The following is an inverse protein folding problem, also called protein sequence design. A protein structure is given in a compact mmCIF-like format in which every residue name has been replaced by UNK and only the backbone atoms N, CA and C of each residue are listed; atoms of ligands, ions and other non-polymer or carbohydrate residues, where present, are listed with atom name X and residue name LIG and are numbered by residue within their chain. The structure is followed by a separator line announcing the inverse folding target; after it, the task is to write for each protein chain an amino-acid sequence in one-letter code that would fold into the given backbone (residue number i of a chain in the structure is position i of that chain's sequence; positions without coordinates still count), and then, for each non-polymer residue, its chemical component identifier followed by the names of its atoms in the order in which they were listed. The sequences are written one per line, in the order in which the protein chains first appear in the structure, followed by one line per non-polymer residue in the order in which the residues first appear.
data_IF_222724659208
#
_entry.id   IF_222724659208
#
_cell.length_a   1.000
_cell.length_b   1.000
_cell.length_c   1.000
_cell.angle_alpha   90.00
_cell.angle_beta   90.00
_cell.angle_gamma   90.00
#
_symmetry.space_group_name_H-M   'P 1'
#
loop_
_entity.id
_entity.type
_entity.pdbx_description
1 polymer ?
#
# COMPACT_ATOMS: atom_id res chain seq x y z
N UNK A 1 42.45 -50.12 31.80
CA UNK A 1 42.17 -48.84 31.87
C UNK A 1 41.55 -48.17 30.42
N UNK A 2 39.99 -48.03 31.00
CA UNK A 2 39.10 -47.36 29.91
C UNK A 2 39.24 -46.35 29.51
N UNK A 3 39.02 -46.09 28.54
CA UNK A 3 39.13 -44.25 27.88
C UNK A 3 37.93 -44.33 28.05
N UNK A 4 36.95 -42.87 28.88
CA UNK A 4 35.95 -42.12 28.55
C UNK A 4 36.12 -41.42 27.49
N UNK A 5 34.90 -41.10 26.17
CA UNK A 5 34.49 -39.99 25.41
C UNK A 5 33.70 -39.22 25.90
N UNK A 6 33.99 -38.20 26.04
CA UNK A 6 32.87 -36.83 26.40
C UNK A 6 31.83 -36.72 25.42
N UNK A 7 30.27 -36.74 25.76
CA UNK A 7 29.74 -36.45 25.17
C UNK A 7 29.28 -35.57 24.46
N UNK A 8 28.42 -34.75 23.38
CA UNK A 8 28.55 -33.39 22.71
C UNK A 8 27.96 -32.50 23.18
N UNK A 9 27.70 -31.57 23.76
CA UNK A 9 26.74 -30.35 24.16
C UNK A 9 25.91 -30.34 23.29
N UNK A 10 24.49 -30.62 23.85
CA UNK A 10 23.21 -30.33 23.11
C UNK A 10 22.95 -28.52 23.43
N UNK A 11 23.43 -28.39 22.33
CA UNK A 11 23.20 -26.73 21.33
C UNK A 11 21.63 -26.76 21.37
N UNK A 12 20.76 -26.50 22.48
CA UNK A 12 19.30 -25.95 22.45
C UNK A 12 19.01 -25.02 21.48
N UNK A 13 18.41 -25.24 20.09
CA UNK A 13 18.11 -24.20 19.15
C UNK A 13 16.86 -23.94 20.04
N UNK A 14 16.89 -22.44 19.88
CA UNK A 14 15.71 -21.57 20.28
C UNK A 14 14.88 -21.13 19.08
N UNK A 15 14.05 -22.29 18.94
CA UNK A 15 12.87 -22.30 17.88
C UNK A 15 12.10 -21.08 18.38
N UNK A 16 12.73 -19.92 17.48
CA UNK A 16 11.71 -18.83 17.79
C UNK A 16 10.00 -19.32 17.32
N UNK A 17 9.16 -19.34 18.23
CA UNK A 17 7.63 -19.68 18.12
C UNK A 17 7.56 -18.58 16.74
N UNK A 18 7.27 -18.78 15.70
CA UNK A 18 6.71 -17.71 14.73
C UNK A 18 4.88 -17.65 15.23
N UNK A 19 4.70 -16.85 15.82
CA UNK A 19 2.82 -16.75 16.50
C UNK A 19 2.12 -16.75 15.28
N UNK A 20 1.52 -17.73 15.21
CA UNK A 20 0.70 -18.01 14.08
C UNK A 20 -0.23 -17.01 14.21
N UNK A 21 -0.91 -15.93 13.38
CA UNK A 21 -2.07 -15.09 13.91
C UNK A 21 -3.18 -15.43 12.34
N UNK A 22 -3.78 -15.93 13.63
CA UNK A 22 -5.59 -16.61 12.49
C UNK A 22 -6.06 -15.14 12.19
N UNK A 23 -6.13 -14.75 10.67
CA UNK A 23 -6.81 -13.73 10.40
C UNK A 23 -8.50 -14.08 9.90
N UNK A 24 -8.88 -13.26 10.76
CA UNK A 24 -10.33 -13.09 10.82
C UNK A 24 -11.56 -12.74 9.67
N UNK A 25 -12.08 -13.23 9.64
CA UNK A 25 -13.49 -13.34 8.31
C UNK A 25 -13.24 -11.38 8.50
N UNK A 26 -13.40 -10.86 9.52
CA UNK A 26 -13.62 -9.02 9.58
C UNK A 26 -12.52 -8.73 9.33
N UNK A 27 -11.51 -9.30 9.27
CA UNK A 27 -10.06 -8.54 8.92
C UNK A 27 -10.15 -8.79 7.46
N UNK A 28 -10.15 -10.19 6.89
CA UNK A 28 -10.47 -9.96 5.13
C UNK A 28 -10.94 -8.45 4.90
N UNK A 29 -12.57 -8.60 5.28
CA UNK A 29 -13.31 -7.59 4.64
C UNK A 29 -13.17 -6.09 5.08
N UNK A 30 -12.16 -6.19 6.02
CA UNK A 30 -11.01 -4.48 6.37
C UNK A 30 -10.20 -4.36 5.00
N UNK A 31 -9.40 -5.36 4.74
CA UNK A 31 -8.01 -5.47 3.85
C UNK A 31 -8.95 -5.05 2.45
N UNK A 32 -10.08 -5.61 2.18
CA UNK A 32 -10.59 -5.89 0.83
C UNK A 32 -11.25 -4.15 0.80
N UNK A 33 -11.87 -3.63 1.64
CA UNK A 33 -12.09 -2.05 1.66
C UNK A 33 -11.40 -1.08 1.54
N UNK A 34 -9.63 -1.74 2.11
CA UNK A 34 -8.98 -0.89 2.22
C UNK A 34 -8.40 -1.04 0.61
N UNK A 35 -7.96 -2.06 -0.22
CA UNK A 35 -7.52 -2.50 -1.62
C UNK A 35 -8.51 -1.68 -2.27
N UNK A 36 -10.31 -1.48 -2.47
CA UNK A 36 -10.84 -1.33 -2.89
C UNK A 36 -10.93 0.62 -3.12
N UNK A 37 -10.86 1.06 -2.00
CA UNK A 37 -10.93 2.46 -1.66
C UNK A 37 -9.12 2.86 -2.08
N UNK A 38 -8.02 2.22 -2.31
CA UNK A 38 -6.87 2.49 -2.62
C UNK A 38 -6.67 3.02 -4.68
N UNK A 39 -7.54 1.76 -4.98
CA UNK A 39 -7.54 1.70 -6.57
C UNK A 39 -8.74 2.83 -6.81
N UNK A 40 -9.50 3.06 -6.00
CA UNK A 40 -10.94 4.66 -6.71
C UNK A 40 -10.00 5.43 -6.18
N UNK A 41 -8.96 5.65 -5.21
CA UNK A 41 -8.34 7.09 -5.32
C UNK A 41 -7.44 7.06 -6.51
N UNK A 42 -6.58 6.05 -6.56
CA UNK A 42 -5.57 5.90 -7.53
C UNK A 42 -6.18 6.19 -9.02
N UNK A 43 -7.38 5.62 -9.25
CA UNK A 43 -8.26 5.83 -10.37
C UNK A 43 -8.80 7.29 -10.48
N UNK A 44 -9.51 8.13 -9.52
CA UNK A 44 -9.82 9.42 -9.78
C UNK A 44 -8.48 10.51 -9.80
N UNK A 45 -7.06 10.47 -9.43
CA UNK A 45 -6.02 10.91 -8.97
C UNK A 45 -5.41 10.86 -10.56
N UNK A 46 -5.19 9.49 -11.09
CA UNK A 46 -4.65 9.47 -12.81
C UNK A 46 -5.58 9.83 -14.06
N UNK A 47 -6.92 9.98 -13.64
CA UNK A 47 -8.06 10.21 -14.25
C UNK A 47 -7.83 12.19 -14.28
N UNK A 48 -7.95 12.53 -13.44
CA UNK A 48 -7.34 14.06 -13.11
C UNK A 48 -6.00 14.18 -13.91
N UNK A 49 -5.02 13.39 -13.40
CA UNK A 49 -3.71 13.94 -14.30
C UNK A 49 -3.86 13.40 -15.63
N UNK A 50 -4.08 12.87 -15.98
CA UNK A 50 -4.43 12.76 -17.62
C UNK A 50 -5.36 13.91 -18.53
N UNK A 51 -6.31 13.97 -17.99
CA UNK A 51 -7.28 15.07 -18.25
C UNK A 51 -6.65 16.52 -18.40
N UNK A 52 -5.69 16.58 -17.40
CA UNK A 52 -4.76 18.25 -16.85
C UNK A 52 -3.99 17.93 -18.74
N UNK A 53 -3.45 16.83 -18.48
CA UNK A 53 -2.23 16.87 -19.63
C UNK A 53 -3.44 16.70 -21.05
N UNK A 54 -3.86 16.08 -21.09
CA UNK A 54 -4.38 16.02 -22.76
C UNK A 54 -5.00 17.76 -22.60
N UNK A 55 -5.60 18.28 -21.76
CA UNK A 55 -6.13 19.61 -22.08
C UNK A 55 -5.05 20.80 -22.33
N UNK A 56 -3.89 20.41 -21.57
CA UNK A 56 -2.25 20.94 -21.99
C UNK A 56 -1.89 21.07 -23.20
N UNK A 57 -1.81 19.44 -23.38
CA UNK A 57 -1.22 18.71 -25.02
C UNK A 57 -2.46 19.81 -26.15
N UNK A 58 -3.43 19.86 -25.98
CA UNK A 58 -4.49 20.01 -26.94
C UNK A 58 -4.90 21.49 -26.98
N UNK A 59 -4.18 22.50 -26.19
CA UNK A 59 -4.25 23.71 -26.42
C UNK A 59 -3.42 24.65 -26.69
N UNK A 60 -3.33 25.30 -27.75
CA UNK A 60 -2.97 25.82 -29.22
C UNK A 60 -2.00 26.95 -28.83
N UNK A 61 -2.15 27.56 -27.14
CA UNK A 61 -1.30 28.38 -26.92
C UNK A 61 -0.03 27.87 -26.06
N UNK A 62 -0.59 27.03 -25.79
CA UNK A 62 0.54 26.19 -24.51
C UNK A 62 1.64 26.20 -25.03
N UNK A 63 2.54 27.07 -24.09
CA UNK A 63 4.33 27.31 -24.08
C UNK A 63 5.02 25.50 -23.93
N UNK A 64 6.12 25.79 -24.73
CA UNK A 64 7.12 24.48 -24.76
C UNK A 64 7.44 23.63 -23.39
N UNK A 65 7.14 24.49 -22.49
CA UNK A 65 7.54 24.14 -21.22
C UNK A 65 6.68 23.79 -20.50
N UNK A 66 4.84 24.27 -20.68
CA UNK A 66 3.64 23.68 -20.38
C UNK A 66 3.81 22.04 -21.13
N UNK A 67 4.13 22.03 -22.06
CA UNK A 67 3.97 20.70 -23.26
C UNK A 67 4.91 19.94 -22.66
N UNK A 68 6.11 20.25 -22.21
CA UNK A 68 7.21 19.54 -21.30
C UNK A 68 6.35 18.73 -20.07
N UNK A 69 6.24 19.47 -19.37
CA UNK A 69 5.01 19.28 -18.41
C UNK A 69 4.11 18.61 -18.36
N UNK A 70 3.47 18.25 -19.48
CA UNK A 70 1.88 17.49 -19.44
C UNK A 70 2.49 16.23 -20.19
N UNK A 71 3.91 16.30 -20.70
CA UNK A 71 4.45 14.93 -21.09
C UNK A 71 5.15 14.38 -20.13
N UNK A 72 5.22 14.95 -19.19
CA UNK A 72 5.98 14.62 -17.29
C UNK A 72 5.22 14.22 -16.72
N UNK A 73 3.77 14.80 -16.97
CA UNK A 73 2.85 14.39 -15.70
C UNK A 73 2.28 12.99 -16.02
N UNK A 74 2.24 12.62 -17.28
CA UNK A 74 1.47 11.28 -17.84
C UNK A 74 2.74 10.17 -17.57
N UNK A 75 4.21 10.51 -17.48
CA UNK A 75 5.20 9.12 -17.37
C UNK A 75 5.65 9.21 -15.94
N UNK A 76 5.78 10.51 -15.46
CA UNK A 76 6.63 10.66 -13.99
C UNK A 76 4.98 10.49 -12.87
N UNK A 77 4.60 11.59 -13.01
CA UNK A 77 3.23 11.66 -11.99
C UNK A 77 2.87 10.19 -11.70
N UNK A 78 1.96 9.77 -13.08
CA UNK A 78 1.87 8.57 -13.15
C UNK A 78 2.13 7.58 -12.69
N UNK A 79 3.44 6.97 -12.75
CA UNK A 79 4.54 6.48 -12.26
C UNK A 79 4.23 6.74 -10.79
N UNK A 80 4.30 7.80 -10.50
CA UNK A 80 4.40 8.05 -8.58
C UNK A 80 3.22 7.53 -8.30
N UNK A 81 2.04 7.97 -8.90
CA UNK A 81 0.76 7.70 -8.05
C UNK A 81 0.64 6.12 -7.88
N UNK A 82 1.06 5.30 -8.94
CA UNK A 82 1.24 4.27 -9.37
C UNK A 82 2.05 3.10 -8.00
N UNK A 83 3.34 3.59 -7.57
CA UNK A 83 4.25 3.44 -7.15
C UNK A 83 3.05 3.47 -5.33
N UNK A 84 2.79 4.68 -5.55
CA UNK A 84 2.29 5.12 -4.16
C UNK A 84 0.98 4.20 -3.57
N UNK A 85 0.40 3.78 -4.57
CA UNK A 85 -1.05 2.96 -4.40
C UNK A 85 -0.19 1.44 -3.78
N UNK A 86 0.93 1.00 -4.57
CA UNK A 86 1.02 -0.04 -4.50
C UNK A 86 2.12 0.23 -2.75
N UNK A 87 2.21 1.15 -2.63
CA UNK A 87 3.19 1.22 -1.47
C UNK A 87 2.01 0.79 -0.28
N UNK A 88 0.68 1.68 -0.44
CA UNK A 88 -0.27 1.41 0.17
C UNK A 88 -0.44 -0.04 0.15
N UNK A 89 -1.22 -0.75 -0.67
CA UNK A 89 -1.31 -2.22 -0.40
C UNK A 89 -0.44 -3.14 -0.02
N UNK A 90 0.71 -2.51 0.07
CA UNK A 90 1.79 -3.66 0.72
C UNK A 90 1.75 -3.30 2.27
N UNK A 91 1.73 -1.95 2.36
CA UNK A 91 1.46 -1.95 3.77
C UNK A 91 0.04 -2.51 4.23
N UNK A 92 -0.64 -2.94 3.77
CA UNK A 92 -1.87 -3.33 4.06
C UNK A 92 -2.08 -4.81 4.35
N UNK A 93 -1.26 -5.47 3.09
CA UNK A 93 -0.90 -6.77 3.27
C UNK A 93 0.05 -7.10 4.39
N UNK A 94 0.86 -6.11 4.87
CA UNK A 94 1.53 -6.79 6.50
C UNK A 94 0.76 -5.66 7.67
N UNK A 95 0.37 -5.16 7.65
CA UNK A 95 -0.92 -5.29 8.39
C UNK A 95 -1.66 -6.54 8.87
N UNK A 96 -1.84 -6.27 8.14
CA UNK A 96 -3.17 -8.12 7.70
C UNK A 96 -2.18 -9.45 8.47
N UNK A 97 -0.93 -9.52 7.85
CA UNK A 97 0.11 -10.14 8.40
C UNK A 97 0.19 -10.44 10.06
N UNK A 98 0.28 -9.00 10.36
CA UNK A 98 0.75 -8.56 11.74
C UNK A 98 -0.29 -8.61 12.65
N UNK A 99 -1.90 -9.07 12.02
CA UNK A 99 -3.26 -9.00 12.96
C UNK A 99 -2.81 -7.23 13.72
N UNK A 100 -2.64 -6.42 12.97
CA UNK A 100 -2.81 -5.19 12.51
C UNK A 100 -3.63 -4.49 11.86
N UNK A 101 -4.63 -5.29 10.89
CA UNK A 101 -5.32 -4.50 10.13
C UNK A 101 -6.43 -3.42 10.88
N UNK A 102 -6.91 -3.78 11.81
CA UNK A 102 -7.90 -3.01 12.28
C UNK A 102 -7.10 -1.47 12.86
N UNK A 103 -6.06 -1.41 13.46
CA UNK A 103 -5.37 0.18 13.74
C UNK A 103 -4.71 0.71 12.70
N UNK A 104 -4.46 0.04 11.29
CA UNK A 104 -4.78 0.63 10.12
C UNK A 104 -5.88 1.40 9.29
N UNK A 105 -6.62 0.28 9.69
CA UNK A 105 -7.78 0.56 9.05
C UNK A 105 -8.69 1.64 9.67
N UNK A 106 -8.72 2.18 10.73
CA UNK A 106 -9.43 3.17 11.55
C UNK A 106 -8.71 4.61 11.44
N UNK A 107 -7.32 4.45 11.07
CA UNK A 107 -6.35 5.65 10.57
C UNK A 107 -6.97 6.08 9.37
N UNK A 108 -7.39 4.89 8.40
CA UNK A 108 -8.00 5.29 6.44
C UNK A 108 -9.17 5.67 7.37
N UNK A 109 -10.11 5.22 7.77
CA UNK A 109 -11.11 6.17 7.97
C UNK A 109 -11.40 7.09 8.54
N UNK A 110 -10.54 7.54 9.56
CA UNK A 110 -10.32 8.97 10.48
C UNK A 110 -10.02 10.12 8.94
N UNK A 111 -8.92 9.60 8.09
CA UNK A 111 -8.18 10.40 7.23
C UNK A 111 -9.23 10.58 5.93
N UNK A 112 -10.25 9.90 5.73
CA UNK A 112 -11.34 10.08 4.39
C UNK A 112 -12.34 10.61 5.24
N UNK A 113 -13.03 10.81 6.92
CA UNK A 113 -13.46 11.52 7.38
C UNK A 113 -13.51 12.70 7.34
N UNK A 114 -12.14 12.95 7.83
CA UNK A 114 -11.27 14.86 8.02
C UNK A 114 -11.71 14.96 6.23
N UNK A 115 -11.45 14.45 5.40
CA UNK A 115 -11.28 14.54 3.80
C UNK A 115 -13.25 14.83 3.31
N UNK A 116 -14.11 14.61 4.18
CA UNK A 116 -15.26 14.88 4.00
C UNK A 116 -15.88 13.48 3.06
N UNK A 117 -14.72 12.34 2.96
CA UNK A 117 -15.05 11.41 2.51
C UNK A 117 -16.41 10.22 3.05
N UNK A 118 -16.73 9.44 2.36
CA UNK A 118 -18.21 8.77 3.31
C UNK A 118 -17.43 7.14 3.21
N UNK A 119 -17.05 6.60 4.21
CA UNK A 119 -16.75 5.14 4.58
C UNK A 119 -18.07 4.06 3.90
N UNK A 120 -18.92 4.40 3.39
CA UNK A 120 -19.99 3.18 2.80
C UNK A 120 -19.73 2.81 1.21
N UNK A 121 -18.69 4.28 0.46
CA UNK A 121 -18.69 3.87 -0.89
C UNK A 121 -17.41 3.43 -1.64
#
# INVERSE_FOLDING_TARGET
MSHANPAPASTSANLSTVEVHWVSVLDIEKYQLLLKWANKDYDVKKKSVMDLASRTLDDVNATPEELWDAISWRHVDLRRLENSRLDDCRLYETKLRDGRITDIFDQVVQLRLSQGRSVDQ
#
